data_IF_704612496371
#
_entry.id   IF_704612496371
#
_cell.length_a   1.000
_cell.length_b   1.000
_cell.length_c   1.000
_cell.angle_alpha   90.00
_cell.angle_beta   90.00
_cell.angle_gamma   90.00
#
_symmetry.space_group_name_H-M   'P 1'
#
loop_
_entity.id
_entity.type
_entity.pdbx_description
1 polymer ?
#
# COMPACT_ATOMS: atom_id res chain seq x y z
N UNK A 1 -42.41 -7.44 -17.61
CA UNK A 1 -41.99 -5.84 -16.52
C UNK A 1 -41.05 -6.69 -15.35
N UNK A 2 -41.98 -7.66 -14.75
CA UNK A 2 -41.28 -8.23 -13.55
C UNK A 2 -39.78 -8.73 -13.91
N UNK A 3 -39.95 -9.03 -15.03
CA UNK A 3 -38.37 -9.64 -15.53
C UNK A 3 -37.40 -8.88 -15.07
N UNK A 4 -37.45 -7.33 -15.32
CA UNK A 4 -35.83 -6.79 -15.22
C UNK A 4 -35.54 -6.80 -13.94
N UNK A 5 -36.31 -6.63 -12.93
CA UNK A 5 -36.16 -6.65 -11.52
C UNK A 5 -35.57 -8.04 -10.86
N UNK A 6 -36.12 -8.87 -11.79
CA UNK A 6 -35.02 -10.01 -10.93
C UNK A 6 -34.20 -10.10 -11.90
N UNK A 7 -33.65 -9.89 -13.06
CA UNK A 7 -32.11 -9.50 -13.46
C UNK A 7 -31.40 -8.63 -12.43
N UNK A 8 -31.60 -7.88 -12.05
CA UNK A 8 -31.27 -6.55 -11.96
C UNK A 8 -30.61 -7.04 -9.91
N UNK A 9 -31.93 -7.83 -9.15
CA UNK A 9 -31.10 -8.83 -7.88
C UNK A 9 -30.29 -9.68 -8.31
N UNK A 10 -30.57 -10.44 -9.48
CA UNK A 10 -29.21 -11.30 -9.51
C UNK A 10 -27.99 -11.15 -9.80
N UNK A 11 -27.66 -9.89 -10.77
CA UNK A 11 -26.97 -9.06 -10.97
C UNK A 11 -26.12 -8.43 -9.69
N UNK A 12 -27.07 -8.17 -9.10
CA UNK A 12 -26.42 -7.26 -7.87
C UNK A 12 -26.04 -8.36 -6.92
N UNK A 13 -26.39 -9.62 -6.87
CA UNK A 13 -26.23 -10.82 -5.99
C UNK A 13 -24.95 -10.94 -6.18
N UNK A 14 -24.57 -11.21 -7.97
CA UNK A 14 -23.38 -11.58 -8.23
C UNK A 14 -22.12 -10.57 -8.57
N UNK A 15 -22.58 -9.52 -7.91
CA UNK A 15 -21.53 -8.21 -8.00
C UNK A 15 -21.05 -8.61 -6.51
N UNK A 16 -22.04 -8.71 -5.41
CA UNK A 16 -21.47 -9.22 -4.06
C UNK A 16 -20.66 -10.25 -3.17
N UNK A 17 -21.45 -11.16 -4.22
CA UNK A 17 -20.48 -12.56 -4.20
C UNK A 17 -19.03 -12.82 -4.63
N UNK A 18 -18.86 -11.94 -5.95
CA UNK A 18 -17.50 -11.58 -6.72
C UNK A 18 -16.25 -10.65 -5.28
N UNK A 19 -17.25 -9.59 -4.56
CA UNK A 19 -16.25 -8.63 -4.07
C UNK A 19 -16.09 -9.05 -2.13
N UNK A 20 -17.09 -10.31 -2.15
CA UNK A 20 -17.10 -11.28 -0.72
C UNK A 20 -15.65 -11.83 -1.32
N UNK A 21 -15.28 -12.08 -1.84
CA UNK A 21 -14.74 -13.68 -2.44
C UNK A 21 -13.08 -12.46 -3.01
N UNK A 22 -13.19 -11.33 -3.85
CA UNK A 22 -12.03 -10.47 -3.89
C UNK A 22 -11.20 -10.22 -1.97
N UNK A 23 -12.37 -9.49 -1.03
CA UNK A 23 -12.18 -9.50 -0.10
C UNK A 23 -11.01 -10.25 0.91
N UNK A 24 -11.86 -11.78 0.63
CA UNK A 24 -11.33 -12.79 1.35
C UNK A 24 -9.94 -13.30 0.60
N UNK A 25 -10.08 -13.03 -0.86
CA UNK A 25 -8.26 -12.88 -0.73
C UNK A 25 -7.66 -12.87 -1.05
N UNK A 26 -7.73 -11.54 -0.82
CA UNK A 26 -7.04 -10.03 -0.11
C UNK A 26 -6.34 -10.32 1.10
N UNK A 27 -7.44 -10.58 2.22
CA UNK A 27 -6.84 -10.82 3.92
C UNK A 27 -6.33 -11.78 3.69
N UNK A 28 -6.46 -12.85 2.88
CA UNK A 28 -5.58 -14.23 2.58
C UNK A 28 -4.05 -13.52 2.33
N UNK A 29 -3.86 -12.98 0.90
CA UNK A 29 -3.16 -12.74 1.03
C UNK A 29 -2.35 -11.62 1.65
N UNK A 30 -2.89 -10.47 3.01
CA UNK A 30 -2.12 -9.84 3.65
C UNK A 30 -1.50 -10.89 4.69
N UNK A 31 -2.32 -11.63 5.25
CA UNK A 31 -1.89 -13.03 6.12
C UNK A 31 -1.00 -13.60 5.99
N UNK A 32 -0.88 -14.07 4.97
CA UNK A 32 0.91 -14.60 4.13
C UNK A 32 1.67 -13.92 4.10
N UNK A 33 1.40 -12.48 4.00
CA UNK A 33 2.29 -11.09 3.00
C UNK A 33 3.11 -11.84 1.99
N UNK A 34 2.10 -11.33 0.87
CA UNK A 34 2.36 -11.81 -0.49
C UNK A 34 0.83 -11.42 -1.26
N UNK A 35 1.37 -9.48 -0.97
CA UNK A 35 0.16 -8.70 -1.65
C UNK A 35 1.20 -7.45 -2.23
N UNK A 36 0.67 -6.68 -3.56
CA UNK A 36 1.15 -5.39 -3.60
C UNK A 36 -0.18 -4.45 -3.68
N UNK A 37 0.58 -3.27 -3.54
CA UNK A 37 -0.29 -2.07 -3.52
C UNK A 37 0.00 -1.01 -4.78
N UNK A 38 -0.67 -1.10 -5.92
CA UNK A 38 -0.76 -0.34 -6.76
C UNK A 38 -0.85 1.57 -6.27
N UNK A 39 0.10 2.22 -6.72
CA UNK A 39 -0.08 3.73 -6.03
C UNK A 39 -0.13 4.31 -6.74
N UNK A 40 -1.83 5.13 -6.61
CA UNK A 40 -2.25 6.08 -7.62
C UNK A 40 -2.35 7.76 -6.89
N UNK A 41 -1.65 7.94 -6.27
CA UNK A 41 -1.70 8.96 -5.38
C UNK A 41 -0.61 9.40 -4.41
N UNK A 42 0.20 10.48 -4.25
CA UNK A 42 0.99 10.69 -3.41
C UNK A 42 1.17 12.32 -3.05
N UNK A 43 0.97 11.99 -1.72
CA UNK A 43 0.70 13.40 -1.02
C UNK A 43 2.03 14.00 0.05
N UNK A 44 3.16 14.63 -0.70
CA UNK A 44 4.22 15.12 -0.13
C UNK A 44 3.78 16.18 1.49
N UNK A 45 4.90 16.05 2.19
CA UNK A 45 4.23 16.87 3.10
C UNK A 45 4.59 18.76 3.23
N UNK A 46 4.86 18.79 2.26
CA UNK A 46 5.23 20.65 1.91
C UNK A 46 5.17 20.32 0.52
N UNK A 47 3.81 19.87 -0.15
CA UNK A 47 3.52 20.61 -1.40
C UNK A 47 1.73 19.79 -1.85
N UNK A 48 1.37 19.90 -3.07
CA UNK A 48 0.22 19.60 -3.35
C UNK A 48 0.26 18.46 -3.68
N UNK A 49 -1.16 17.60 -3.65
CA UNK A 49 -1.44 16.36 -3.90
C UNK A 49 -1.20 16.00 -5.25
N UNK A 50 -0.71 14.68 -5.59
CA UNK A 50 -0.69 14.34 -7.33
C UNK A 50 -0.90 13.34 -7.61
N UNK A 51 -1.64 13.16 -8.84
CA UNK A 51 -2.00 11.80 -9.16
C UNK A 51 -0.70 11.49 -9.51
N UNK A 52 -0.22 9.61 -9.62
CA UNK A 52 1.03 9.18 -10.00
C UNK A 52 0.10 7.70 -10.63
N UNK A 53 1.40 7.30 -11.30
CA UNK A 53 1.27 5.94 -12.09
C UNK A 53 2.26 4.92 -12.37
N UNK A 54 2.76 3.18 -12.46
CA UNK A 54 3.58 3.25 -12.23
C UNK A 54 4.38 2.89 -11.16
N UNK A 55 3.82 3.26 -10.10
CA UNK A 55 4.21 2.97 -9.09
C UNK A 55 3.80 2.12 -7.88
N UNK A 56 4.94 1.12 -7.18
CA UNK A 56 3.86 0.10 -6.18
C UNK A 56 4.77 0.25 -5.17
N UNK A 57 4.38 -0.29 -3.90
CA UNK A 57 4.94 -1.21 -2.97
C UNK A 57 4.49 -2.93 -2.96
N UNK A 58 5.10 -3.82 -2.70
CA UNK A 58 5.28 -5.16 -3.01
C UNK A 58 5.40 -5.82 -1.68
N UNK A 59 5.17 -6.71 -0.62
CA UNK A 59 5.49 -7.34 0.19
C UNK A 59 5.75 -8.98 -0.08
N UNK A 60 6.69 -9.36 0.05
CA UNK A 60 6.60 -10.87 -0.22
C UNK A 60 7.30 -11.55 0.84
N UNK A 61 6.65 -11.87 1.49
CA UNK A 61 7.58 -12.94 2.72
C UNK A 61 7.97 -11.63 3.98
N UNK A 62 9.65 -11.91 4.25
CA UNK A 62 10.09 -11.14 4.65
C UNK A 62 10.97 -9.65 3.87
N UNK A 63 10.81 -10.11 2.50
CA UNK A 63 10.82 -8.74 1.48
C UNK A 63 9.99 -7.73 1.31
N UNK A 64 10.65 -6.43 1.17
CA UNK A 64 9.64 -5.51 0.78
C UNK A 64 10.50 -4.69 -0.48
N UNK A 65 9.92 -4.43 -1.22
CA UNK A 65 10.14 -3.78 -2.66
C UNK A 65 9.25 -2.27 -2.96
N UNK A 66 9.69 -1.12 -3.01
CA UNK A 66 9.47 -0.28 -3.00
C UNK A 66 10.16 0.37 -4.29
N UNK A 67 8.67 1.09 -5.09
CA UNK A 67 8.66 1.42 -5.98
C UNK A 67 8.08 2.64 -6.41
N UNK A 68 8.93 3.56 -5.25
CA UNK A 68 7.38 4.53 -5.06
C UNK A 68 8.35 6.15 -5.16
N UNK A 69 7.70 7.23 -5.40
CA UNK A 69 8.54 8.38 -5.55
C UNK A 69 8.99 9.12 -4.79
N UNK A 70 9.67 9.99 -4.39
CA UNK A 70 10.14 10.61 -3.19
C UNK A 70 9.69 12.14 -3.69
N UNK A 71 9.10 13.03 -3.08
CA UNK A 71 9.45 14.83 -3.16
C UNK A 71 9.18 15.31 -1.95
N UNK A 72 10.03 15.73 -1.53
CA UNK A 72 10.28 16.15 -0.22
C UNK A 72 11.71 16.67 0.21
N UNK A 73 11.52 16.91 1.45
CA UNK A 73 13.35 17.87 2.25
C UNK A 73 14.14 16.72 2.67
N UNK A 74 15.28 16.58 2.51
CA UNK A 74 15.86 15.63 2.22
C UNK A 74 16.95 16.06 3.65
N UNK A 75 17.15 15.96 4.43
CA UNK A 75 18.08 16.27 5.35
C UNK A 75 19.60 15.80 5.36
N UNK A 76 20.03 14.79 4.89
CA UNK A 76 21.12 13.24 4.81
C UNK A 76 20.92 13.17 3.25
N UNK A 77 21.08 13.73 2.69
CA UNK A 77 21.41 12.78 0.55
C UNK A 77 22.68 12.24 0.81
N UNK A 78 22.41 10.94 -0.19
CA UNK A 78 23.93 9.99 -0.31
C UNK A 78 24.22 10.66 -1.63
N UNK A 79 25.60 10.78 -1.18
CA UNK A 79 26.47 11.08 -2.79
C UNK A 79 25.53 10.59 -3.66
N UNK A 80 25.82 11.82 -4.93
CA UNK A 80 24.92 11.30 -5.70
C UNK A 80 23.14 11.15 -6.05
N UNK A 81 22.60 12.22 -4.49
CA UNK A 81 21.13 11.81 -4.39
C UNK A 81 20.75 10.88 -4.19
N UNK A 82 20.80 9.70 -3.98
CA UNK A 82 20.35 8.33 -3.99
C UNK A 82 19.13 8.19 -4.62
N UNK A 83 18.24 6.50 -4.69
CA UNK A 83 17.25 6.52 -5.59
C UNK A 83 16.30 6.66 -4.76
N UNK A 84 16.40 7.66 -3.77
CA UNK A 84 14.63 8.04 -3.16
C UNK A 84 13.88 6.65 -2.65
N UNK A 85 13.01 6.41 -2.44
CA UNK A 85 12.24 5.37 -2.33
C UNK A 85 11.91 4.34 -3.32
N UNK A 86 13.13 4.14 -3.85
CA UNK A 86 13.06 2.84 -5.04
C UNK A 86 14.56 1.71 -4.48
N UNK A 87 13.87 0.79 -3.80
CA UNK A 87 14.79 -0.32 -2.96
C UNK A 87 14.00 -1.46 -2.74
N UNK A 88 14.64 -2.89 -2.32
CA UNK A 88 14.42 -3.91 -2.31
C UNK A 88 14.95 -4.33 -1.40
N UNK A 89 14.26 -4.50 0.10
CA UNK A 89 15.01 -5.06 1.58
C UNK A 89 14.10 -5.54 2.65
N UNK A 90 14.64 -6.51 3.02
CA UNK A 90 14.85 -7.49 3.95
C UNK A 90 13.95 -6.62 5.05
N UNK A 91 12.19 -6.76 5.31
CA UNK A 91 11.72 -6.73 6.37
C UNK A 91 12.52 -7.05 8.18
N UNK A 92 12.72 -5.53 8.47
CA UNK A 92 13.19 -5.81 10.25
C UNK A 92 12.09 -5.95 10.90
N UNK A 93 11.04 -5.14 11.06
CA UNK A 93 9.81 -5.64 11.56
C UNK A 93 8.73 -5.28 10.84
N UNK A 94 7.61 -6.13 11.58
CA UNK A 94 6.65 -6.19 11.03
C UNK A 94 5.46 -6.68 11.97
N UNK A 95 4.54 -5.74 12.21
CA UNK A 95 3.15 -5.95 12.68
C UNK A 95 1.84 -5.76 12.68
N UNK A 96 1.05 -6.61 12.46
CA UNK A 96 -0.01 -6.60 12.09
C UNK A 96 -1.34 -7.03 12.89
N UNK A 97 -2.20 -5.67 12.75
CA UNK A 97 -3.43 -5.08 13.74
C UNK A 97 -4.60 -5.02 12.85
N UNK A 98 -5.50 -6.30 13.12
CA UNK A 98 -6.72 -5.77 12.65
C UNK A 98 -8.02 -5.41 13.07
N UNK A 99 -9.04 -4.69 12.74
CA UNK A 99 -9.78 -3.93 12.92
C UNK A 99 -10.94 -4.05 12.74
N UNK A 100 -12.03 -3.42 13.18
CA UNK A 100 -13.63 -3.67 12.54
C UNK A 100 -13.07 -2.59 10.88
N UNK A 101 -12.60 -2.20 10.95
CA UNK A 101 -12.52 -0.94 9.43
C UNK A 101 -11.81 -1.70 8.67
N UNK A 102 -10.03 -2.07 9.33
CA UNK A 102 -9.09 -2.25 8.21
C UNK A 102 -8.17 -3.02 8.65
N UNK A 103 -6.99 -3.50 8.01
CA UNK A 103 -6.04 -4.09 8.41
C UNK A 103 -4.67 -2.65 8.13
N UNK A 104 -4.15 -2.85 9.60
CA UNK A 104 -3.59 -1.71 9.71
C UNK A 104 -1.56 -3.02 10.12
N UNK A 105 -0.80 -2.47 9.26
CA UNK A 105 0.70 -3.03 9.10
C UNK A 105 1.40 -2.10 9.42
N UNK A 106 2.67 -2.11 10.21
CA UNK A 106 3.97 -1.02 10.68
C UNK A 106 4.82 -2.03 10.70
N UNK A 107 5.61 -1.79 9.10
CA UNK A 107 6.62 -2.19 8.26
C UNK A 107 7.50 -1.23 8.80
N UNK A 108 8.86 -1.85 9.30
CA UNK A 108 10.27 -1.39 9.20
C UNK A 108 11.38 -1.97 8.27
N UNK A 109 11.91 -1.23 7.87
CA UNK A 109 13.14 -1.89 6.99
C UNK A 109 13.73 -0.75 7.07
N UNK A 110 15.05 -1.37 6.65
CA UNK A 110 16.18 -0.92 6.68
C UNK A 110 17.08 -1.26 5.39
N UNK A 111 17.71 0.53 4.64
CA UNK A 111 18.89 -0.22 3.32
C UNK A 111 20.00 0.64 3.64
N UNK A 112 20.78 0.71 2.75
CA UNK A 112 22.00 1.03 2.59
C UNK A 112 21.93 2.74 3.54
N UNK A 113 21.02 3.26 2.92
CA UNK A 113 21.15 5.08 3.27
C UNK A 113 19.97 5.49 4.41
N UNK A 114 19.25 4.67 4.85
CA UNK A 114 18.59 5.19 5.87
C UNK A 114 17.52 3.83 6.31
N UNK A 115 16.77 4.06 7.65
CA UNK A 115 15.53 3.07 8.27
C UNK A 115 14.46 3.82 7.78
N UNK A 116 13.52 2.67 6.83
CA UNK A 116 12.18 3.08 6.68
C UNK A 116 11.15 2.84 7.53
N UNK A 117 10.30 3.40 7.95
CA UNK A 117 8.90 2.75 8.63
C UNK A 117 7.62 3.08 7.33
N UNK A 118 6.96 1.85 7.48
CA UNK A 118 5.83 2.01 6.50
C UNK A 118 4.52 1.65 7.39
N UNK A 119 3.65 2.77 7.35
CA UNK A 119 2.16 2.75 7.90
C UNK A 119 1.51 2.29 7.09
N UNK A 120 1.16 1.02 7.33
CA UNK A 120 -0.16 0.82 5.84
C UNK A 120 -1.56 0.72 6.49
N UNK A 121 -2.74 0.95 5.86
CA UNK A 121 -3.80 0.47 6.07
C UNK A 121 -4.44 0.12 5.11
N UNK A 122 -5.35 -0.80 5.21
CA UNK A 122 -5.47 -1.56 3.89
C UNK A 122 -7.60 -1.95 3.98
N UNK A 123 -8.17 -1.57 3.47
CA UNK A 123 -9.39 -1.60 3.70
C UNK A 123 -10.35 -2.81 3.03
N UNK A 124 -11.29 -3.65 3.34
CA UNK A 124 -11.20 -5.14 2.69
C UNK A 124 -11.84 -4.56 1.53
N UNK A 125 -12.09 -3.30 0.99
CA UNK A 125 -12.51 -3.41 -0.93
C UNK A 125 -10.79 -2.92 -1.40
N UNK A 126 -9.76 -3.20 -0.86
CA UNK A 126 -8.35 -2.89 -1.47
C UNK A 126 -7.66 -1.31 -1.01
N UNK A 127 -8.63 -0.53 -0.97
CA UNK A 127 -8.37 0.84 -0.70
C UNK A 127 -7.48 1.00 0.62
N UNK A 128 -5.85 1.29 0.30
CA UNK A 128 -4.96 1.24 0.96
C UNK A 128 -4.22 3.14 1.20
N UNK A 129 -4.07 3.14 2.16
CA UNK A 129 -3.32 4.28 2.52
C UNK A 129 -1.84 3.92 3.28
N UNK A 130 -0.50 4.47 2.78
CA UNK A 130 0.54 4.68 3.18
C UNK A 130 1.14 6.18 3.73
N UNK A 131 1.73 5.76 4.77
CA UNK A 131 2.83 6.63 5.33
C UNK A 131 3.93 6.26 5.44
N UNK A 132 5.15 6.93 4.66
CA UNK A 132 6.24 6.18 4.77
C UNK A 132 7.29 7.69 5.64
N UNK A 133 7.59 7.31 6.75
CA UNK A 133 8.67 7.90 7.86
C UNK A 133 10.31 7.33 7.53
N UNK A 134 11.28 8.31 7.45
CA UNK A 134 12.52 8.00 7.50
C UNK A 134 13.11 9.07 8.22
N UNK A 135 14.20 8.39 8.80
CA UNK A 135 15.45 9.81 9.45
C UNK A 135 15.31 11.10 8.81
N UNK A 136 16.11 10.45 7.36
CA UNK A 136 16.52 11.76 6.72
C UNK A 136 15.82 12.61 5.40
N UNK A 137 14.50 12.00 5.38
CA UNK A 137 13.33 12.45 4.84
C UNK A 137 12.57 13.24 5.38
N UNK A 138 11.41 14.01 4.75
CA UNK A 138 9.94 14.56 5.61
C UNK A 138 9.39 13.34 5.45
N UNK A 139 8.58 12.85 6.26
CA UNK A 139 7.33 12.02 5.48
C UNK A 139 6.54 12.57 4.49
N UNK A 140 6.08 11.42 3.70
CA UNK A 140 5.45 11.36 2.79
C UNK A 140 4.05 10.43 2.71
N UNK A 141 3.21 10.39 2.08
CA UNK A 141 1.97 9.45 2.25
C UNK A 141 1.51 9.03 0.65
N UNK A 142 1.24 8.22 0.73
CA UNK A 142 0.40 7.31 -0.77
C UNK A 142 -1.44 7.01 -0.45
N UNK A 143 -1.64 7.31 -1.59
CA UNK A 143 -2.92 6.09 -1.84
C UNK A 143 -3.12 5.34 -3.16
N UNK A 144 -3.91 4.07 -3.14
CA UNK A 144 -3.52 3.34 -3.78
C UNK A 144 -4.62 1.64 -3.58
N UNK A 145 -4.63 0.96 -4.19
CA UNK A 145 -5.26 -0.18 -4.18
C UNK A 145 -4.78 -1.69 -3.92
N UNK A 146 -4.68 -2.38 -2.64
CA UNK A 146 -3.86 -3.59 -2.63
C UNK A 146 -4.60 -4.74 -3.48
N UNK A 147 -3.73 -6.26 -3.74
CA UNK A 147 -4.14 -6.89 -4.37
C UNK A 147 -3.17 -8.33 -4.15
N UNK A 148 -4.01 -8.85 -4.50
CA UNK A 148 -2.92 -10.59 -3.79
C UNK A 148 -1.92 -10.78 -4.92
N UNK A 149 -0.82 -11.10 -4.69
CA UNK A 149 -0.02 -11.05 -5.56
C UNK A 149 0.11 -12.89 -6.43
#
# INVERSE_FOLDING_TARGET
MQLSCTVSKEAAQAQHTEQVKLEKELAQAIDNRHFTIDVTYMTPMRGAPQSISGHSLTVKGDTIISQLPYFGYVTSAPYGGGDGLNFTAKITGYKQETTKKCVRLNIETRNTEDTYQFMVEIYPNGHTFISVMSRNRDQISFTGDASPN
#
